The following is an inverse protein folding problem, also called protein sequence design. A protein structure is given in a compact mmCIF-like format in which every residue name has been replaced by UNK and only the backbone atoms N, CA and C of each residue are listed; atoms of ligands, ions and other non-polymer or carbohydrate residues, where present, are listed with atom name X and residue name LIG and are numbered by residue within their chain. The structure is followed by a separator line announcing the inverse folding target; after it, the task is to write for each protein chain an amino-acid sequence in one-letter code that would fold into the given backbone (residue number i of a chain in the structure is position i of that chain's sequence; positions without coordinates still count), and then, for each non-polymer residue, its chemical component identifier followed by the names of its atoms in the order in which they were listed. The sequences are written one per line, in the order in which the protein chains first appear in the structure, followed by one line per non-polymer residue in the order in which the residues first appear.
data_IF_555017036280
#
_entry.id   IF_555017036280
#
_cell.length_a   1.000
_cell.length_b   1.000
_cell.length_c   1.000
_cell.angle_alpha   90.00
_cell.angle_beta   90.00
_cell.angle_gamma   90.00
#
_symmetry.space_group_name_H-M   'P 1'
#
loop_
_entity.id
_entity.type
_entity.pdbx_description
1 polymer ?
#
# COMPACT_ATOMS: atom_id res chain seq x y z
N UNK A 1 27.30 33.74 -10.11
CA UNK A 1 26.65 32.20 -10.07
C UNK A 1 25.53 32.58 -10.58
N UNK A 2 25.18 32.03 -12.07
CA UNK A 2 24.32 32.10 -13.35
C UNK A 2 23.04 31.68 -12.86
N UNK A 3 22.08 32.56 -12.80
CA UNK A 3 20.64 32.23 -12.77
C UNK A 3 20.03 31.07 -13.76
N UNK A 4 21.00 30.59 -14.70
CA UNK A 4 20.78 29.73 -15.09
C UNK A 4 20.52 28.42 -14.46
N UNK A 5 21.55 28.27 -13.46
CA UNK A 5 21.45 27.01 -12.64
C UNK A 5 20.74 26.89 -11.36
N UNK A 6 19.86 28.12 -10.70
CA UNK A 6 19.09 28.07 -10.05
C UNK A 6 17.59 27.37 -10.31
N UNK A 7 17.45 28.20 -12.21
CA UNK A 7 16.13 27.53 -12.74
C UNK A 7 16.49 25.99 -12.90
N UNK A 8 17.49 25.56 -13.17
CA UNK A 8 17.65 23.96 -13.32
C UNK A 8 17.53 23.27 -11.81
N UNK A 9 17.77 23.67 -11.09
CA UNK A 9 17.79 22.61 -9.69
C UNK A 9 16.21 23.00 -9.08
N UNK A 10 15.54 24.52 -9.41
CA UNK A 10 14.23 24.04 -9.08
C UNK A 10 13.61 23.67 -10.11
N UNK A 11 13.55 23.26 -11.37
CA UNK A 11 12.87 22.17 -11.94
C UNK A 11 13.31 20.43 -11.51
N UNK A 12 14.13 20.30 -11.27
CA UNK A 12 14.46 18.76 -10.53
C UNK A 12 13.96 18.81 -9.65
N UNK A 13 13.61 20.23 -8.47
CA UNK A 13 12.78 19.59 -7.17
C UNK A 13 11.54 18.58 -7.22
N UNK A 14 10.78 19.58 -8.55
CA UNK A 14 9.21 19.85 -9.30
C UNK A 14 8.84 18.41 -9.17
N UNK A 15 10.55 17.71 -9.98
CA UNK A 15 9.65 16.24 -10.62
C UNK A 15 10.05 15.22 -9.76
N UNK A 16 9.59 15.39 -8.31
CA UNK A 16 10.32 14.24 -7.26
C UNK A 16 9.27 13.99 -6.82
N UNK A 17 8.07 13.91 -7.42
CA UNK A 17 6.87 13.65 -6.37
C UNK A 17 5.89 12.56 -7.21
N UNK A 18 5.95 11.57 -7.46
CA UNK A 18 4.86 10.86 -7.67
C UNK A 18 5.59 9.21 -7.39
N UNK A 19 4.80 9.21 -6.07
CA UNK A 19 4.95 8.72 -4.89
C UNK A 19 3.50 7.48 -5.26
N UNK A 20 3.50 6.40 -5.91
CA UNK A 20 2.31 5.70 -6.55
C UNK A 20 2.33 4.88 -5.48
N UNK A 21 1.23 4.97 -4.28
CA UNK A 21 0.80 4.01 -3.43
C UNK A 21 0.05 3.19 -4.35
N UNK A 22 0.13 1.66 -4.24
CA UNK A 22 -0.80 0.74 -5.69
C UNK A 22 -2.11 0.68 -4.04
N UNK A 23 -3.37 1.48 -5.19
CA UNK A 23 -4.97 1.52 -4.63
C UNK A 23 -5.50 -0.01 -5.16
N UNK A 24 -6.29 -0.69 -4.48
CA UNK A 24 -7.21 -1.43 -4.80
C UNK A 24 -8.88 -1.18 -4.16
N UNK A 25 -9.68 -1.19 -5.36
CA UNK A 25 -11.11 -1.10 -5.15
C UNK A 25 -12.10 -2.20 -4.86
N UNK A 26 -12.68 -1.75 -3.97
CA UNK A 26 -13.78 -2.84 -3.49
C UNK A 26 -14.97 -1.97 -3.51
N UNK A 27 -15.82 -2.83 -4.76
CA UNK A 27 -16.58 -1.75 -4.69
C UNK A 27 -16.67 -0.62 -5.20
N UNK A 28 -17.64 0.73 -4.29
CA UNK A 28 -17.19 2.30 -4.17
C UNK A 28 -16.41 2.61 -3.46
N UNK A 29 -15.62 1.77 -2.49
CA UNK A 29 -14.63 1.98 -2.24
C UNK A 29 -13.01 1.80 -1.96
N UNK A 30 -11.83 2.13 -1.78
CA UNK A 30 -10.55 2.58 -1.67
C UNK A 30 -9.85 1.56 -0.85
N UNK A 31 -9.07 0.91 -1.14
CA UNK A 31 -8.06 0.44 -0.17
C UNK A 31 -6.67 0.84 -0.51
N UNK A 32 -5.54 1.12 0.03
CA UNK A 32 -4.19 1.47 -0.56
C UNK A 32 -3.23 0.57 0.04
N UNK A 33 -1.97 -0.12 -0.33
CA UNK A 33 -1.00 -0.36 0.54
C UNK A 33 -0.52 0.40 1.76
N UNK A 34 -0.53 -0.35 2.97
CA UNK A 34 -0.17 0.09 4.29
C UNK A 34 -1.50 0.43 4.99
N UNK A 35 -2.96 0.43 4.71
CA UNK A 35 -4.09 0.27 5.18
C UNK A 35 -4.27 -1.24 6.60
N UNK A 36 -4.83 -0.87 7.18
CA UNK A 36 -4.58 -1.78 8.61
C UNK A 36 -5.62 -3.08 8.04
N UNK A 37 -5.51 -4.29 8.46
CA UNK A 37 -6.47 -5.57 7.86
C UNK A 37 -7.76 -5.17 8.36
N UNK A 38 -7.96 -4.51 9.57
CA UNK A 38 -9.46 -4.74 9.69
C UNK A 38 -10.48 -3.34 9.15
N UNK A 39 -9.67 -2.34 8.17
CA UNK A 39 -10.04 -1.85 7.56
C UNK A 39 -9.98 -2.09 6.32
N UNK A 40 -9.38 -2.69 5.69
CA UNK A 40 -9.04 -3.79 4.66
C UNK A 40 -10.90 -4.57 4.89
N UNK A 41 -11.10 -5.34 5.62
CA UNK A 41 -12.33 -6.15 5.85
C UNK A 41 -13.74 -4.94 6.35
N UNK A 42 -13.54 -3.81 6.61
CA UNK A 42 -14.68 -3.00 6.72
C UNK A 42 -15.21 -2.42 5.31
N UNK A 43 -13.92 -2.20 4.81
CA UNK A 43 -14.31 -2.05 2.90
C UNK A 43 -14.66 -3.12 1.50
N UNK A 44 -13.73 -4.62 2.16
CA UNK A 44 -13.85 -5.20 1.20
C UNK A 44 -14.50 -6.42 1.90
N UNK A 45 -15.26 -6.46 2.96
CA UNK A 45 -15.95 -7.61 3.66
C UNK A 45 -14.74 -8.91 3.76
N UNK A 46 -15.46 -10.43 4.18
CA UNK A 46 -14.60 -11.39 4.05
C UNK A 46 -14.06 -11.99 2.41
N UNK A 47 -13.11 -11.75 3.03
CA UNK A 47 -12.37 -13.16 1.76
C UNK A 47 -12.64 -14.36 1.22
N UNK A 48 -12.72 -15.03 0.40
CA UNK A 48 -12.83 -16.44 -0.15
C UNK A 48 -12.10 -17.12 0.34
N UNK A 49 -10.65 -16.75 0.57
CA UNK A 49 -9.22 -17.27 1.17
C UNK A 49 -8.96 -16.58 1.95
N UNK A 50 -8.16 -17.23 3.34
CA UNK A 50 -7.13 -16.35 4.23
C UNK A 50 -6.24 -17.64 4.57
N UNK A 51 -5.04 -17.64 3.52
CA UNK A 51 -4.09 -18.36 4.03
C UNK A 51 -2.88 -17.65 4.79
N UNK A 52 -2.56 -18.45 5.57
CA UNK A 52 -1.49 -18.16 6.79
C UNK A 52 0.30 -18.35 5.83
N UNK A 53 1.00 -17.37 5.56
CA UNK A 53 2.16 -17.90 4.48
C UNK A 53 3.20 -17.88 5.82
N UNK A 54 3.04 -17.58 7.06
CA UNK A 54 4.11 -17.50 8.26
C UNK A 54 4.16 -15.95 8.66
N UNK A 55 5.53 -16.44 9.27
CA UNK A 55 6.02 -14.53 10.14
C UNK A 55 7.03 -13.98 9.43
N UNK A 56 6.81 -12.96 9.57
CA UNK A 56 8.03 -11.74 9.36
C UNK A 56 8.55 -11.18 10.50
N UNK A 57 9.81 -11.22 10.96
CA UNK A 57 10.47 -10.06 11.20
C UNK A 57 10.55 -8.43 11.43
N UNK A 58 9.94 -8.13 12.49
CA UNK A 58 10.43 -6.57 12.82
C UNK A 58 11.92 -5.97 12.43
N UNK A 59 12.29 -4.96 11.66
CA UNK A 59 13.34 -4.71 11.53
C UNK A 59 14.00 -4.62 12.92
N UNK A 60 14.28 -4.17 14.08
CA UNK A 60 14.99 -4.55 15.31
C UNK A 60 14.35 -5.98 15.78
N UNK A 61 14.28 -7.13 15.19
CA UNK A 61 13.66 -8.65 15.29
C UNK A 61 13.35 -8.93 16.80
N UNK A 62 12.69 -7.52 16.91
CA UNK A 62 11.97 -8.08 18.40
C UNK A 62 10.79 -9.06 18.30
N UNK A 63 10.06 -8.54 17.16
CA UNK A 63 8.60 -8.81 16.63
C UNK A 63 8.51 -9.64 15.91
N UNK A 64 7.64 -10.47 15.66
CA UNK A 64 7.07 -11.76 14.38
C UNK A 64 5.77 -10.99 14.11
N UNK A 65 5.35 -10.97 12.71
CA UNK A 65 4.00 -10.39 12.39
C UNK A 65 3.43 -12.03 11.71
N UNK A 66 2.58 -11.73 11.64
CA UNK A 66 1.66 -12.96 10.94
C UNK A 66 1.80 -12.06 9.67
N UNK A 67 1.67 -12.95 8.75
CA UNK A 67 2.15 -12.48 7.16
C UNK A 67 1.16 -13.56 6.50
N UNK A 68 -0.51 -12.79 6.24
CA UNK A 68 -1.56 -13.51 5.63
C UNK A 68 -1.67 -13.18 3.79
N UNK A 69 -2.04 -14.09 2.59
CA UNK A 69 -2.94 -13.87 1.71
C UNK A 69 -4.09 -13.86 1.85
N UNK A 70 -4.82 -13.16 1.15
CA UNK A 70 -6.24 -12.84 1.48
C UNK A 70 -6.75 -13.40 -0.06
N UNK A 71 -7.55 -14.15 -0.69
CA UNK A 71 -8.12 -13.93 -1.81
C UNK A 71 -9.27 -13.28 -2.09
N UNK A 72 -9.61 -12.01 -2.82
CA UNK A 72 -11.28 -12.05 -2.72
C UNK A 72 -11.49 -12.14 -4.63
N UNK A 73 -12.98 -12.49 -4.59
CA UNK A 73 -13.61 -13.27 -5.95
C UNK A 73 -13.14 -12.17 -6.86
N UNK A 74 -13.77 -11.82 -8.05
CA UNK A 74 -13.49 -11.04 -9.26
C UNK A 74 -14.20 -9.88 -9.00
N UNK A 75 -15.06 -9.22 -7.45
CA UNK A 75 -15.55 -8.25 -7.58
C UNK A 75 -15.01 -7.45 -6.66
N UNK A 76 -13.82 -8.11 -6.40
CA UNK A 76 -13.13 -7.50 -4.87
C UNK A 76 -13.62 -7.71 -3.49
N UNK A 77 -14.07 -8.23 -3.36
CA UNK A 77 -15.37 -8.30 -1.71
C UNK A 77 -15.97 -7.93 -1.76
N UNK A 78 -17.12 -8.09 -1.23
CA UNK A 78 -19.06 -7.48 -1.42
C UNK A 78 -19.05 -6.37 -2.34
#
# INVERSE_FOLDING_TARGET
MNARWLIGLGLALAASQAAAADTLRCGSQLISVGDRSSEVLQKCGEPVSRDLLGYKRSANRREEFQVEEWTYGPNGGV
#
